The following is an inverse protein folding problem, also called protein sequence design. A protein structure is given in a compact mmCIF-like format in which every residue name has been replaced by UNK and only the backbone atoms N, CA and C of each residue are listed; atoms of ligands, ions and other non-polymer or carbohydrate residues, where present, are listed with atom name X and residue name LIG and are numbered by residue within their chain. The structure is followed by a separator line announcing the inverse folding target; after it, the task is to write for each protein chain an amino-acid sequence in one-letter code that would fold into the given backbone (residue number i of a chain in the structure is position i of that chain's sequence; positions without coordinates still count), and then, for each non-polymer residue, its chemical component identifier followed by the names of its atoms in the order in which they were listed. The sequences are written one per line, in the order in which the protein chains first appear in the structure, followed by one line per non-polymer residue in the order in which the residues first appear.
data_IF_622239762009
#
_entry.id   IF_622239762009
#
_cell.length_a   1.000
_cell.length_b   1.000
_cell.length_c   1.000
_cell.angle_alpha   90.00
_cell.angle_beta   90.00
_cell.angle_gamma   90.00
#
_symmetry.space_group_name_H-M   'P 1'
#
loop_
_entity.id
_entity.type
_entity.pdbx_description
1 polymer ?
#
# COMPACT_ATOMS: atom_id res chain seq x y z
N UNK A 1 32.83 -35.53 30.82
CA UNK A 1 33.13 -34.30 29.66
C UNK A 1 32.02 -34.44 28.82
N UNK A 2 31.64 -35.46 28.18
CA UNK A 2 31.23 -35.94 26.60
C UNK A 2 29.46 -35.70 26.84
N UNK A 3 29.04 -35.28 27.64
CA UNK A 3 27.73 -35.19 27.76
C UNK A 3 27.20 -33.36 27.50
N UNK A 4 28.73 -32.80 28.68
CA UNK A 4 28.59 -31.46 27.93
C UNK A 4 28.84 -30.76 27.05
N UNK A 5 29.69 -31.14 26.19
CA UNK A 5 30.16 -30.82 24.69
C UNK A 5 29.01 -31.27 23.91
N UNK A 6 28.27 -32.29 23.89
CA UNK A 6 27.16 -32.62 23.68
C UNK A 6 26.03 -32.11 23.15
N UNK A 7 26.04 -31.11 24.52
CA UNK A 7 24.90 -30.37 25.01
C UNK A 7 25.15 -28.99 24.29
N UNK A 8 26.65 -28.40 24.12
CA UNK A 8 26.89 -27.48 23.57
C UNK A 8 26.85 -26.84 22.03
N UNK A 9 27.22 -28.16 21.83
CA UNK A 9 27.19 -28.52 20.48
C UNK A 9 25.84 -28.19 19.49
N UNK A 10 25.01 -28.83 20.29
CA UNK A 10 23.37 -29.00 19.84
C UNK A 10 23.07 -27.32 20.13
N UNK A 11 23.24 -26.77 21.20
CA UNK A 11 23.05 -25.61 21.54
C UNK A 11 23.50 -24.73 20.29
N UNK A 12 24.55 -24.49 19.77
CA UNK A 12 25.33 -24.08 18.82
C UNK A 12 24.30 -23.90 17.19
N UNK A 13 24.17 -25.72 17.10
CA UNK A 13 23.19 -25.83 15.84
C UNK A 13 22.25 -25.25 15.75
N UNK A 14 21.34 -25.51 17.01
CA UNK A 14 20.19 -24.50 16.88
C UNK A 14 20.19 -22.94 16.90
N UNK A 15 21.66 -22.26 17.65
CA UNK A 15 21.87 -20.95 17.15
C UNK A 15 21.89 -20.86 15.03
N UNK A 16 22.73 -21.41 14.81
CA UNK A 16 22.81 -21.42 13.71
C UNK A 16 21.93 -21.71 12.43
N UNK A 17 20.57 -22.55 12.80
CA UNK A 17 18.98 -22.68 12.55
C UNK A 17 18.42 -21.73 12.74
N UNK A 18 18.71 -20.99 13.75
CA UNK A 18 17.67 -19.71 13.79
C UNK A 18 18.37 -18.55 13.02
N UNK A 19 19.56 -18.85 12.78
CA UNK A 19 20.36 -17.54 11.86
C UNK A 19 20.03 -17.69 10.51
N UNK A 20 20.12 -18.76 10.17
CA UNK A 20 19.53 -19.17 8.57
C UNK A 20 18.23 -18.80 7.89
N UNK A 21 17.14 -18.68 8.99
CA UNK A 21 15.74 -18.36 8.97
C UNK A 21 15.74 -17.24 8.30
N UNK A 22 16.42 -16.42 7.45
CA UNK A 22 16.09 -14.96 6.77
C UNK A 22 15.24 -13.89 7.18
N UNK A 23 14.63 -13.86 8.03
CA UNK A 23 13.55 -13.09 8.81
C UNK A 23 13.83 -11.55 8.69
N UNK A 24 13.65 -11.06 6.98
CA UNK A 24 13.57 -9.68 7.07
C UNK A 24 12.18 -9.01 7.77
N UNK A 25 12.31 -7.76 8.11
CA UNK A 25 11.56 -7.25 9.22
C UNK A 25 11.07 -6.77 7.69
N UNK A 26 9.65 -6.87 7.34
CA UNK A 26 8.72 -7.06 6.39
C UNK A 26 8.18 -5.02 6.54
N UNK A 27 9.05 -4.56 5.82
CA UNK A 27 8.98 -2.77 5.63
C UNK A 27 9.87 -2.19 5.48
N UNK A 28 11.11 -2.29 4.73
CA UNK A 28 12.05 -1.52 4.42
C UNK A 28 11.72 -1.51 2.43
N UNK A 29 11.06 -1.37 2.17
CA UNK A 29 11.03 -0.70 0.50
C UNK A 29 11.95 -0.19 0.43
N UNK A 30 13.02 -0.30 -0.76
CA UNK A 30 13.77 0.68 -1.65
C UNK A 30 12.84 1.19 -2.47
N UNK A 31 12.77 2.57 -2.85
CA UNK A 31 12.17 2.75 -4.28
C UNK A 31 13.61 3.13 -5.55
N UNK A 32 13.51 2.97 -6.59
CA UNK A 32 13.89 3.31 -7.92
C UNK A 32 14.51 4.48 -8.05
N UNK A 33 13.73 6.08 -7.40
CA UNK A 33 14.14 7.13 -7.14
C UNK A 33 14.88 7.92 -6.05
N UNK A 34 15.58 8.65 -6.56
CA UNK A 34 16.23 9.53 -5.51
C UNK A 34 15.52 10.02 -5.05
N UNK A 35 14.73 10.81 -5.46
CA UNK A 35 13.30 12.12 -5.11
C UNK A 35 12.17 11.80 -5.82
N UNK A 36 11.14 12.03 -4.85
CA UNK A 36 9.51 11.89 -5.26
C UNK A 36 9.01 12.90 -4.64
N UNK A 37 7.64 13.66 -5.95
CA UNK A 37 6.79 14.75 -5.22
C UNK A 37 5.34 14.26 -5.42
N UNK A 38 4.89 14.14 -4.06
CA UNK A 38 3.32 13.83 -4.12
C UNK A 38 2.93 14.76 -4.94
N UNK A 39 2.14 14.60 -6.10
CA UNK A 39 1.17 15.59 -6.36
C UNK A 39 -0.34 15.03 -5.40
N UNK A 40 -1.41 16.13 -5.35
CA UNK A 40 -2.24 15.91 -4.94
C UNK A 40 -2.91 16.42 -3.81
N UNK A 41 -4.14 16.55 -3.03
CA UNK A 41 -4.72 17.32 -1.59
C UNK A 41 -3.99 17.20 -1.02
N UNK A 42 -3.19 17.90 -0.05
CA UNK A 42 -2.75 17.93 1.15
C UNK A 42 -3.76 17.53 2.28
N UNK A 43 -4.29 17.18 2.48
CA UNK A 43 -5.97 16.38 3.16
C UNK A 43 -6.30 15.16 3.00
N UNK A 44 -5.71 14.43 1.80
CA UNK A 44 -5.88 13.05 1.30
C UNK A 44 -5.16 12.17 2.45
N UNK A 45 -6.17 11.25 3.23
CA UNK A 45 -5.52 10.29 3.67
C UNK A 45 -4.40 9.53 3.43
N UNK A 46 -4.90 9.14 2.28
CA UNK A 46 -3.68 8.20 1.01
C UNK A 46 -2.43 8.62 0.75
N UNK A 47 -2.24 10.30 0.76
CA UNK A 47 -1.13 11.56 0.33
C UNK A 47 -0.52 11.26 1.41
N UNK A 48 -1.22 11.59 2.64
CA UNK A 48 -0.41 11.57 3.99
C UNK A 48 0.51 9.93 4.28
N UNK A 49 -0.21 9.02 3.97
CA UNK A 49 0.10 7.98 4.59
C UNK A 49 1.26 7.74 3.76
N UNK A 50 1.36 7.71 2.29
CA UNK A 50 2.11 7.15 1.76
C UNK A 50 3.36 8.54 1.95
N UNK A 51 3.43 9.29 2.19
CA UNK A 51 4.06 10.79 2.64
C UNK A 51 5.03 9.67 3.51
N UNK A 52 4.19 9.29 4.70
CA UNK A 52 4.91 8.68 6.03
C UNK A 52 5.69 7.50 5.49
N UNK A 53 5.12 6.56 4.54
CA UNK A 53 5.36 5.40 4.26
C UNK A 53 6.75 5.59 3.91
N UNK A 54 7.33 6.12 2.88
CA UNK A 54 8.02 6.90 1.96
C UNK A 54 8.93 7.33 2.44
N UNK A 55 8.88 8.84 3.58
CA UNK A 55 9.94 9.05 4.85
C UNK A 55 10.64 7.88 5.46
N UNK A 56 9.60 7.17 5.85
CA UNK A 56 10.05 5.46 6.48
C UNK A 56 10.92 4.59 6.05
N UNK A 57 10.65 4.51 4.57
CA UNK A 57 11.86 3.57 3.42
C UNK A 57 13.14 4.16 3.71
N UNK A 58 13.33 5.48 3.87
CA UNK A 58 14.85 6.08 4.41
C UNK A 58 15.46 6.09 2.93
N UNK A 59 15.19 5.38 1.43
CA UNK A 59 15.56 5.17 0.37
C UNK A 59 15.44 6.44 -0.50
N UNK A 60 14.03 7.35 -0.49
CA UNK A 60 14.05 8.03 -1.51
C UNK A 60 13.90 9.75 -0.76
N UNK A 61 13.92 10.86 -0.75
CA UNK A 61 13.51 11.86 -0.49
C UNK A 61 12.49 12.55 -1.17
N UNK A 62 11.67 12.48 0.03
CA UNK A 62 10.46 14.02 -1.13
C UNK A 62 10.93 15.22 -1.21
N UNK A 63 10.39 15.44 -2.18
CA UNK A 63 10.39 16.97 -2.67
C UNK A 63 9.36 17.70 -2.23
N UNK A 64 9.04 19.26 -1.90
CA UNK A 64 8.27 19.69 -1.64
C UNK A 64 7.55 20.41 -3.38
N UNK A 65 8.56 20.35 -4.06
CA UNK A 65 7.78 20.51 -5.84
C UNK A 65 8.41 19.84 -6.21
N UNK A 66 7.15 19.72 -7.49
CA UNK A 66 7.39 18.62 -8.91
C UNK A 66 8.86 19.46 -9.56
N UNK A 67 9.62 20.37 -9.18
CA UNK A 67 10.36 20.60 -10.32
C UNK A 67 11.85 20.59 -9.69
N UNK A 68 11.39 19.95 -8.24
CA UNK A 68 12.77 19.85 -7.09
C UNK A 68 12.71 17.93 -7.72
N UNK A 69 11.77 17.15 -7.95
CA UNK A 69 11.86 16.28 -7.91
C UNK A 69 12.15 14.95 -9.36
N UNK A 70 12.98 14.33 -9.10
CA UNK A 70 13.02 13.42 -10.46
C UNK A 70 11.62 12.43 -10.98
N UNK A 71 11.07 12.13 -9.75
CA UNK A 71 9.49 11.91 -10.40
C UNK A 71 8.52 12.55 -9.39
N UNK A 72 7.18 12.15 -9.89
CA UNK A 72 6.23 12.92 -9.68
C UNK A 72 5.22 11.70 -9.36
N UNK A 73 4.38 11.73 -8.27
CA UNK A 73 3.24 10.71 -8.38
C UNK A 73 2.28 11.55 -8.12
N UNK A 74 1.09 10.89 -9.09
CA UNK A 74 0.04 11.98 -9.62
C UNK A 74 -0.85 10.58 -9.30
N UNK A 75 -1.84 11.25 -8.35
CA UNK A 75 -3.30 10.30 -8.36
C UNK A 75 -4.02 11.03 -9.49
N UNK A 76 -4.94 9.65 -9.96
CA UNK A 76 -5.65 10.00 -11.04
C UNK A 76 -6.88 9.54 -10.82
N UNK A 77 -7.14 8.77 -10.14
CA UNK A 77 -8.60 8.36 -9.62
C UNK A 77 -8.72 7.77 -7.98
N UNK A 78 -9.54 8.54 -7.30
CA UNK A 78 -10.23 7.93 -6.25
C UNK A 78 -11.58 7.75 -6.06
N UNK A 79 -12.08 6.08 -5.92
CA UNK A 79 -13.12 6.15 -5.73
C UNK A 79 -13.43 5.10 -4.55
N UNK A 80 -14.58 5.33 -3.88
CA UNK A 80 -15.29 4.46 -2.82
C UNK A 80 -16.64 4.10 -3.28
N UNK A 81 -16.56 2.87 -3.86
CA UNK A 81 -17.87 2.31 -4.46
C UNK A 81 -18.87 1.40 -3.20
N UNK A 82 -19.88 1.74 -2.70
CA UNK A 82 -20.26 0.71 -1.84
C UNK A 82 -21.69 0.10 -2.94
N UNK A 83 -21.65 -1.35 -3.24
CA UNK A 83 -22.52 -1.92 -4.15
C UNK A 83 -23.04 -3.00 -3.24
N UNK A 84 -24.76 -2.80 -3.29
CA UNK A 84 -25.80 -3.58 -3.02
C UNK A 84 -25.38 -4.80 -3.94
N UNK A 85 -25.33 -5.79 -3.24
CA UNK A 85 -25.35 -7.55 -3.71
C UNK A 85 -26.68 -8.36 -3.64
N UNK A 86 -27.13 -7.82 -2.39
CA UNK A 86 -28.34 -8.39 -1.65
C UNK A 86 -29.17 -7.55 -1.21
N UNK A 87 -30.46 -8.19 -0.90
CA UNK A 87 -31.51 -7.68 -0.21
C UNK A 87 -32.40 -8.65 -0.06
N UNK A 88 -33.14 -8.49 1.46
CA UNK A 88 -34.26 -8.96 1.76
C UNK A 88 -35.45 -9.37 1.16
N UNK A 89 -36.36 -10.15 1.22
CA UNK A 89 -37.56 -9.99 0.69
C UNK A 89 -38.55 -8.50 1.11
N UNK A 90 -38.12 -7.76 2.43
CA UNK A 90 -38.79 -6.34 2.81
C UNK A 90 -37.82 -5.47 1.84
N UNK A 91 -36.87 -5.57 1.16
CA UNK A 91 -36.24 -4.55 -0.16
C UNK A 91 -34.63 -3.97 1.29
N UNK A 92 -34.17 -4.92 2.25
CA UNK A 92 -33.11 -4.16 3.15
C UNK A 92 -32.29 -4.85 2.66
N UNK A 93 -31.13 -4.43 3.24
CA UNK A 93 -29.76 -4.60 2.16
C UNK A 93 -29.36 -5.71 3.48
N UNK A 94 -29.03 -6.71 2.43
CA UNK A 94 -28.01 -8.04 3.50
C UNK A 94 -26.76 -7.67 3.22
N UNK A 95 -26.00 -7.41 1.70
CA UNK A 95 -24.88 -7.67 1.39
C UNK A 95 -24.26 -6.57 0.79
N UNK A 96 -23.03 -6.09 1.29
CA UNK A 96 -22.80 -5.05 0.46
C UNK A 96 -21.22 -5.37 0.14
N UNK A 97 -21.19 -4.71 -1.29
CA UNK A 97 -19.63 -4.82 -1.23
C UNK A 97 -18.61 -3.19 -1.49
N UNK A 98 -17.77 -3.07 -0.58
CA UNK A 98 -16.96 -2.29 -0.28
C UNK A 98 -16.15 -1.99 -1.44
N UNK A 99 -16.00 -1.34 -2.63
CA UNK A 99 -14.77 -1.53 -3.63
C UNK A 99 -14.32 -0.10 -3.95
N UNK A 100 -12.97 -0.04 -3.62
CA UNK A 100 -11.82 0.96 -3.40
C UNK A 100 -11.09 1.00 -4.78
N UNK A 101 -11.25 1.89 -5.57
CA UNK A 101 -10.27 2.10 -7.23
C UNK A 101 -9.55 3.07 -6.83
N UNK A 102 -8.10 3.28 -7.13
CA UNK A 102 -7.66 4.01 -6.88
C UNK A 102 -6.24 3.52 -8.04
N UNK A 103 -6.06 5.17 -9.26
CA UNK A 103 -5.35 5.17 -10.55
C UNK A 103 -4.30 5.84 -10.23
N UNK A 104 -3.20 5.91 -10.68
CA UNK A 104 -1.96 6.88 -10.51
C UNK A 104 -1.42 6.87 -12.03
N UNK A 105 -0.18 7.67 -12.07
CA UNK A 105 0.91 7.96 -12.80
C UNK A 105 2.03 8.44 -12.13
N UNK A 106 2.91 7.68 -12.74
CA UNK A 106 4.67 8.21 -12.28
C UNK A 106 4.97 9.36 -13.67
N UNK A 107 5.29 10.27 -13.42
CA UNK A 107 6.29 11.23 -14.41
C UNK A 107 7.08 11.97 -14.08
N UNK A 108 7.88 12.23 -15.18
CA UNK A 108 8.56 13.15 -14.66
C UNK A 108 8.96 14.39 -14.62
N UNK A 109 9.43 15.73 -14.47
CA UNK A 109 9.50 17.39 -14.10
C UNK A 109 8.55 17.94 -15.48
N UNK A 110 9.05 16.96 -16.94
CA UNK A 110 8.15 17.60 -18.27
C UNK A 110 6.35 17.14 -18.38
N UNK A 111 6.45 16.25 -17.03
CA UNK A 111 4.80 15.23 -17.54
C UNK A 111 5.02 13.79 -18.21
N UNK A 112 5.61 13.68 -18.49
CA UNK A 112 5.90 12.42 -19.39
C UNK A 112 6.12 11.22 -17.88
N UNK A 113 5.13 10.36 -18.97
CA UNK A 113 5.24 8.89 -17.79
C UNK A 113 6.58 8.59 -17.85
N UNK A 114 7.12 7.92 -16.36
CA UNK A 114 8.06 7.41 -15.96
C UNK A 114 7.97 5.66 -16.34
N UNK A 115 6.89 5.38 -15.93
CA UNK A 115 6.40 3.95 -15.90
C UNK A 115 4.91 4.20 -16.50
N UNK A 116 4.14 2.90 -17.14
CA UNK A 116 2.79 2.76 -17.44
C UNK A 116 1.91 3.42 -16.62
N UNK A 117 0.88 3.60 -16.59
CA UNK A 117 -0.09 4.70 -15.38
C UNK A 117 -0.57 2.81 -14.66
N UNK A 118 -0.74 3.15 -14.00
CA UNK A 118 -1.19 2.22 -12.47
C UNK A 118 -2.75 2.49 -11.85
N UNK A 119 -2.74 0.89 -11.64
CA UNK A 119 -4.44 1.22 -11.19
C UNK A 119 -4.53 -0.20 -10.17
N UNK A 120 -4.79 0.31 -9.13
CA UNK A 120 -5.32 -0.82 -7.84
C UNK A 120 -6.76 -0.49 -7.35
N UNK A 121 -7.41 -1.66 -7.33
CA UNK A 121 -8.55 -1.80 -6.64
C UNK A 121 -8.28 -3.08 -5.56
N UNK A 122 -9.45 -2.66 -5.03
CA UNK A 122 -9.74 -3.21 -3.59
C UNK A 122 -11.18 -3.79 -3.38
N UNK A 123 -11.90 -4.91 -3.10
CA UNK A 123 -13.20 -5.11 -2.12
C UNK A 123 -12.77 -5.73 -1.33
N UNK A 124 -14.06 -5.44 -0.15
CA UNK A 124 -14.58 -6.10 0.54
C UNK A 124 -16.10 -6.32 0.93
N UNK A 125 -16.25 -7.82 1.17
CA UNK A 125 -17.70 -7.45 1.63
C UNK A 125 -18.39 -7.71 2.69
N UNK A 126 -19.66 -6.95 2.94
CA UNK A 126 -20.01 -6.85 3.93
C UNK A 126 -21.77 -7.81 4.46
N UNK A 127 -22.04 -8.71 4.78
CA UNK A 127 -23.49 -8.80 5.53
C UNK A 127 -23.87 -7.97 6.55
N UNK A 128 -25.25 -7.70 6.42
CA UNK A 128 -26.08 -7.18 7.16
C UNK A 128 -26.72 -7.75 7.94
N UNK A 129 -26.99 -7.63 9.46
CA UNK A 129 -28.59 -8.35 10.17
C UNK A 129 -29.10 -6.98 10.50
N UNK A 130 -30.73 -7.22 10.82
CA UNK A 130 -31.95 -6.20 10.90
C UNK A 130 -31.78 -6.16 12.53
N UNK A 131 -30.51 -6.57 13.71
CA UNK A 131 -30.53 -6.54 14.63
C UNK A 131 -29.13 -5.63 15.18
N UNK A 132 -27.94 -5.38 14.30
CA UNK A 132 -26.59 -4.97 14.43
C UNK A 132 -26.57 -3.67 14.12
N UNK A 133 -27.72 -2.47 13.17
CA UNK A 133 -27.26 -1.91 12.31
C UNK A 133 -25.82 -0.95 12.94
N UNK A 134 -26.36 -0.03 13.82
CA UNK A 134 -24.94 0.47 14.45
C UNK A 134 -23.77 0.15 14.46
N UNK A 135 -23.36 -1.30 14.42
CA UNK A 135 -22.52 -1.86 14.53
C UNK A 135 -22.06 -2.30 13.18
N UNK A 136 -22.40 -2.83 12.46
CA UNK A 136 -22.36 -2.90 10.66
C UNK A 136 -21.93 -1.54 10.04
N UNK A 137 -22.10 0.02 10.68
CA UNK A 137 -21.93 0.93 10.24
C UNK A 137 -20.45 1.27 10.79
N UNK A 138 -20.27 0.64 11.66
CA UNK A 138 -18.71 0.95 12.56
C UNK A 138 -18.00 -0.01 11.84
N UNK A 139 -18.54 -1.42 11.72
CA UNK A 139 -17.58 -2.43 10.76
C UNK A 139 -17.53 -1.66 8.89
N UNK A 140 -18.44 -1.29 8.66
CA UNK A 140 -18.83 -0.41 7.31
C UNK A 140 -16.91 0.19 7.20
N UNK A 141 -16.91 0.79 8.26
CA UNK A 141 -16.07 2.46 8.59
C UNK A 141 -14.70 1.97 8.79
N UNK A 142 -14.72 0.38 9.53
CA UNK A 142 -13.11 0.06 9.98
C UNK A 142 -12.40 -1.04 8.66
N UNK A 143 -13.50 -1.38 7.64
CA UNK A 143 -13.36 -1.86 6.63
C UNK A 143 -12.70 -0.95 5.41
N UNK A 144 -13.28 0.43 5.85
CA UNK A 144 -12.96 1.36 4.72
C UNK A 144 -11.05 1.81 5.12
N UNK A 145 -10.89 1.84 6.25
CA UNK A 145 -9.73 2.41 7.11
C UNK A 145 -8.50 1.23 6.29
N UNK A 146 -9.02 -0.18 6.65
CA UNK A 146 -8.50 -1.25 6.61
C UNK A 146 -7.87 -1.49 5.18
N UNK A 147 -9.11 -0.92 4.19
CA UNK A 147 -8.85 -0.84 2.73
C UNK A 147 -7.53 0.46 2.17
N UNK A 148 -7.99 1.29 3.06
CA UNK A 148 -6.91 2.16 2.72
C UNK A 148 -5.34 2.11 3.43
N UNK A 149 -5.00 1.10 4.44
CA UNK A 149 -3.53 1.14 4.69
C UNK A 149 -2.90 -0.10 3.55
N UNK A 150 -4.01 -1.49 2.98
CA UNK A 150 -4.16 -2.05 2.74
C UNK A 150 -3.60 -1.23 0.92
N UNK A 151 -4.24 -0.04 0.39
CA UNK A 151 -3.90 0.40 -0.73
C UNK A 151 -2.32 1.15 -0.72
N UNK A 152 -1.91 1.59 0.36
CA UNK A 152 -0.63 2.42 0.84
C UNK A 152 0.39 1.27 0.81
N UNK A 153 0.48 0.00 1.57
CA UNK A 153 0.86 -1.20 1.29
C UNK A 153 1.26 -1.77 -0.15
N UNK A 154 0.04 -1.77 -0.62
CA UNK A 154 0.25 -2.31 -2.48
C UNK A 154 1.01 -0.37 -3.35
N UNK A 155 0.77 0.42 -3.13
CA UNK A 155 1.73 1.23 -3.85
C UNK A 155 3.01 1.13 -3.60
N UNK A 156 3.05 1.42 -2.45
CA UNK A 156 4.53 1.14 -2.02
C UNK A 156 5.29 -0.26 -2.73
N UNK A 157 4.81 -1.45 -2.64
CA UNK A 157 5.28 -2.72 -3.34
C UNK A 157 5.39 -1.89 -4.63
N UNK A 158 4.10 -1.56 -5.40
CA UNK A 158 4.12 -1.25 -7.11
C UNK A 158 5.39 -0.20 -7.19
N UNK A 159 5.57 0.89 -6.44
CA UNK A 159 6.72 2.10 -6.31
C UNK A 159 7.96 1.17 -6.34
N UNK A 160 8.29 -0.04 -5.46
CA UNK A 160 9.80 -0.38 -5.03
C UNK A 160 9.79 -1.51 -6.31
N UNK A 161 8.89 -2.00 -6.96
CA UNK A 161 9.21 -2.94 -8.31
C UNK A 161 9.16 -2.19 -9.57
N UNK A 162 8.75 -0.86 -9.57
CA UNK A 162 8.67 0.00 -10.79
C UNK A 162 10.33 -0.01 -11.27
N UNK A 163 10.56 0.15 -12.37
CA UNK A 163 11.43 0.33 -13.77
C UNK A 163 11.42 1.45 -14.48
N UNK A 164 11.16 2.79 -13.38
CA UNK A 164 11.27 4.22 -14.41
C UNK A 164 12.17 3.97 -15.40
N UNK A 165 11.71 4.66 -16.55
CA UNK A 165 12.57 4.76 -17.82
C UNK A 165 12.93 6.63 -17.79
N UNK A 166 13.99 7.21 -17.16
CA UNK A 166 15.05 8.26 -17.44
C UNK A 166 14.96 8.56 -18.69
N UNK A 167 15.37 7.90 -19.55
CA UNK A 167 16.04 8.37 -21.07
C UNK A 167 14.98 8.18 -21.84
N UNK A 168 13.68 8.19 -21.82
CA UNK A 168 12.75 7.96 -22.93
C UNK A 168 12.83 9.35 -23.93
N UNK A 169 13.07 9.53 -25.09
CA UNK A 169 13.08 10.85 -25.26
C UNK A 169 11.79 11.59 -25.82
N UNK A 170 11.55 12.55 -25.27
CA UNK A 170 10.21 13.60 -25.64
C UNK A 170 9.77 13.37 -26.96
N UNK A 171 8.46 12.61 -27.38
CA UNK A 171 8.08 12.59 -28.54
C UNK A 171 6.92 14.15 -28.58
#
# INVERSE_FOLDING_TARGET
MLRSTLRLNLFLLLMTAIAGCGFQLRGSYTLPYESIYLSGADYSLINASLKRAIRASGSTRLADTAADAQATFVPTIEEKLPIILALSSGGRVREKRLRYRFGYRITDSKGRDLVLPGMVELSRDLTYSDSDVLAKTQEEELLWRDMENDLVQQLMRRLAASKPDFQAPAE
#
